data_IF_276287350425
#
_entry.id   IF_276287350425
#
_cell.length_a   1.000
_cell.length_b   1.000
_cell.length_c   1.000
_cell.angle_alpha   90.00
_cell.angle_beta   90.00
_cell.angle_gamma   90.00
#
_symmetry.space_group_name_H-M   'P 1'
#
loop_
_entity.id
_entity.type
_entity.pdbx_description
1 polymer ?
#
# COMPACT_ATOMS: atom_id res chain seq x y z
N UNK A 1 -8.68 12.10 -0.15
CA UNK A 1 -10.07 12.89 1.32
C UNK A 1 -9.14 13.64 2.25
N UNK A 2 -8.19 14.91 1.38
CA UNK A 2 -7.58 16.04 2.66
C UNK A 2 -8.66 16.70 2.85
N UNK A 3 -9.94 16.95 2.76
CA UNK A 3 -11.09 17.39 3.10
C UNK A 3 -11.81 16.51 4.76
N UNK A 4 -11.22 15.79 4.96
CA UNK A 4 -11.94 14.74 5.91
C UNK A 4 -10.91 14.64 7.21
N UNK A 5 -9.56 15.23 7.00
CA UNK A 5 -8.39 14.45 7.45
C UNK A 5 -8.90 14.77 9.20
N UNK A 6 -9.72 15.83 9.82
CA UNK A 6 -10.47 15.90 11.07
C UNK A 6 -11.24 14.62 11.44
N UNK A 7 -11.96 13.79 10.39
CA UNK A 7 -12.38 12.60 10.90
C UNK A 7 -11.34 11.23 10.91
N UNK A 8 -10.41 11.61 11.17
CA UNK A 8 -9.34 10.41 10.96
C UNK A 8 -9.28 9.62 12.19
N UNK A 9 -9.93 8.95 12.57
CA UNK A 9 -9.48 7.92 14.44
C UNK A 9 -8.50 6.87 14.41
N UNK A 10 -8.18 6.52 13.38
CA UNK A 10 -6.85 5.61 13.17
C UNK A 10 -6.06 5.46 11.92
N UNK A 11 -4.96 4.42 12.25
CA UNK A 11 -4.21 4.85 10.52
C UNK A 11 -4.19 3.31 10.60
N UNK A 12 -3.80 2.61 9.37
CA UNK A 12 -3.70 1.54 8.87
C UNK A 12 -2.42 1.52 8.14
N UNK A 13 -1.48 0.71 8.56
CA UNK A 13 -0.31 0.06 7.74
C UNK A 13 -0.11 -1.28 7.23
N UNK A 14 0.23 -1.35 6.14
CA UNK A 14 0.46 -2.96 5.99
C UNK A 14 1.12 -3.69 5.88
N UNK A 15 0.68 -5.11 6.54
CA UNK A 15 1.11 -5.95 7.23
C UNK A 15 2.47 -6.56 6.65
N UNK A 16 2.56 -5.76 5.33
CA UNK A 16 3.70 -6.67 4.14
C UNK A 16 4.56 -5.11 4.30
N UNK A 17 4.71 -4.28 5.11
CA UNK A 17 5.19 -2.94 5.25
C UNK A 17 6.66 -2.61 5.78
N UNK A 18 7.53 -2.93 4.91
CA UNK A 18 9.41 -2.90 5.44
C UNK A 18 9.35 -2.47 7.03
N UNK A 19 8.97 -1.29 7.14
CA UNK A 19 8.86 -0.94 8.54
C UNK A 19 7.78 -0.80 9.74
N UNK A 20 7.06 -1.83 9.48
CA UNK A 20 5.94 -2.38 10.53
C UNK A 20 6.60 -2.45 11.86
N UNK A 21 7.50 -3.24 11.69
CA UNK A 21 8.04 -3.49 13.11
C UNK A 21 8.92 -1.91 14.48
N UNK A 22 8.89 -1.47 13.52
CA UNK A 22 9.58 0.16 13.86
C UNK A 22 8.62 0.49 14.51
N UNK A 23 7.46 0.49 14.41
CA UNK A 23 6.01 0.62 14.97
C UNK A 23 5.38 0.02 16.00
N UNK A 24 6.23 -1.14 16.21
CA UNK A 24 5.13 -2.30 16.64
C UNK A 24 5.99 -2.24 18.26
N UNK A 25 4.74 -1.93 19.42
CA UNK A 25 5.52 -1.86 21.05
C UNK A 25 6.21 -3.23 21.33
N UNK A 26 7.05 -3.30 22.43
CA UNK A 26 7.30 -5.02 23.02
C UNK A 26 6.00 -5.56 23.10
N UNK A 27 5.01 -4.82 23.96
CA UNK A 27 4.28 -6.09 24.69
C UNK A 27 3.02 -6.43 23.04
N UNK A 28 2.95 -5.66 22.23
CA UNK A 28 2.11 -5.97 21.20
C UNK A 28 2.75 -7.03 19.79
N UNK A 29 4.11 -7.23 20.19
CA UNK A 29 5.11 -8.05 19.34
C UNK A 29 4.53 -9.67 18.94
N UNK A 30 4.25 -9.80 20.13
CA UNK A 30 3.66 -11.39 19.80
C UNK A 30 2.46 -11.77 18.65
N UNK A 31 1.14 -10.70 19.05
CA UNK A 31 0.05 -10.90 18.37
C UNK A 31 0.60 -10.16 16.79
N UNK A 32 1.45 -9.27 16.71
CA UNK A 32 1.73 -8.80 14.89
C UNK A 32 2.44 -10.13 14.34
N UNK A 33 3.64 -10.66 15.57
CA UNK A 33 3.69 -11.74 14.86
C UNK A 33 3.48 -13.08 13.79
N UNK A 34 2.31 -13.22 15.50
CA UNK A 34 0.70 -14.16 14.94
C UNK A 34 0.01 -13.78 13.71
N UNK A 35 -0.45 -12.70 13.80
CA UNK A 35 -0.67 -11.94 12.43
C UNK A 35 -0.29 -11.93 11.07
N UNK A 36 1.35 -11.55 11.57
CA UNK A 36 2.27 -11.73 10.08
C UNK A 36 2.42 -13.44 9.41
N UNK A 37 2.33 -14.28 10.23
CA UNK A 37 2.70 -16.09 9.96
C UNK A 37 1.13 -16.25 9.29
N UNK A 38 -0.05 -15.41 10.19
CA UNK A 38 -1.04 -16.02 9.46
C UNK A 38 -1.64 -15.18 7.83
N UNK A 39 -1.07 -14.32 7.84
CA UNK A 39 -1.28 -13.58 6.47
C UNK A 39 -0.14 -14.17 5.62
N UNK A 40 1.05 -14.37 5.71
CA UNK A 40 2.51 -15.67 5.00
C UNK A 40 1.48 -16.66 4.06
N UNK A 41 0.57 -17.51 4.90
CA UNK A 41 0.23 -18.72 4.57
C UNK A 41 -0.88 -18.43 3.47
N UNK A 42 -1.80 -16.81 3.22
CA UNK A 42 -2.55 -16.55 2.22
C UNK A 42 -2.00 -16.05 0.85
N UNK A 43 -0.69 -16.24 1.07
CA UNK A 43 0.40 -14.93 0.30
C UNK A 43 0.21 -15.17 -1.09
N UNK A 44 -0.88 -15.85 -1.64
CA UNK A 44 -0.69 -15.82 -3.23
C UNK A 44 -1.45 -15.50 -4.25
N UNK A 45 -2.76 -14.34 -3.57
CA UNK A 45 -4.04 -13.96 -4.22
C UNK A 45 -3.77 -12.41 -4.45
N UNK A 46 -5.03 -12.34 -5.86
CA UNK A 46 -4.59 -11.20 -6.59
C UNK A 46 -5.46 -10.12 -5.80
N UNK A 47 -5.26 -8.66 -6.64
CA UNK A 47 -6.08 -7.88 -5.80
C UNK A 47 -7.68 -8.00 -5.35
N UNK A 48 -8.47 -8.56 -6.70
CA UNK A 48 -9.65 -8.62 -5.88
C UNK A 48 -10.00 -9.91 -5.04
N UNK A 49 -9.35 -10.87 -4.77
CA UNK A 49 -9.18 -11.61 -3.49
C UNK A 49 -8.59 -11.16 -2.62
N UNK A 50 -7.89 -9.80 -2.22
CA UNK A 50 -7.90 -9.42 -0.77
C UNK A 50 -9.06 -8.19 -0.74
N UNK A 51 -10.02 -7.64 -1.91
CA UNK A 51 -10.86 -6.99 -1.66
C UNK A 51 -12.30 -7.99 -0.71
N UNK A 52 -12.20 -9.21 -1.09
CA UNK A 52 -13.14 -10.25 -0.55
C UNK A 52 -12.81 -10.99 0.96
N UNK A 53 -11.45 -10.75 1.21
CA UNK A 53 -11.00 -11.04 2.25
C UNK A 53 -11.26 -10.42 3.49
N UNK A 54 -11.95 -11.28 4.44
CA UNK A 54 -12.28 -10.46 6.01
C UNK A 54 -11.29 -9.45 5.91
N UNK A 55 -11.52 -7.95 6.38
CA UNK A 55 -10.46 -7.54 6.66
C UNK A 55 -10.28 -7.54 8.41
N UNK A 56 -8.97 -7.91 8.42
CA UNK A 56 -8.25 -8.33 9.60
C UNK A 56 -7.05 -7.06 9.53
N UNK A 57 -6.88 -6.83 11.17
CA UNK A 57 -5.76 -6.05 11.89
C UNK A 57 -5.41 -6.05 13.52
N UNK A 58 -4.20 -5.78 13.49
CA UNK A 58 -4.16 -5.90 14.87
C UNK A 58 -3.00 -4.50 15.49
N UNK A 59 -3.82 -4.33 16.35
CA UNK A 59 -3.17 -3.25 16.65
C UNK A 59 -1.51 -2.74 16.99
N UNK A 60 -0.32 -2.00 17.00
CA UNK A 60 0.50 -2.25 16.81
C UNK A 60 0.95 -1.38 18.08
N UNK A 61 0.20 -1.15 19.03
CA UNK A 61 0.54 -0.04 20.51
C UNK A 61 1.09 1.10 20.23
N UNK A 62 1.41 1.88 18.83
CA UNK A 62 2.07 2.96 18.76
C UNK A 62 0.57 3.78 18.15
N UNK A 63 0.54 4.95 18.36
CA UNK A 63 -0.27 5.89 18.00
C UNK A 63 0.30 7.14 17.33
N UNK A 64 -0.63 7.66 16.61
CA UNK A 64 0.27 8.73 15.65
C UNK A 64 -0.21 9.98 16.13
N UNK A 65 0.23 11.45 15.34
CA UNK A 65 -0.58 12.45 16.31
C UNK A 65 -1.40 12.85 14.64
N UNK A 66 -2.34 13.01 14.69
CA UNK A 66 -3.53 13.96 13.99
C UNK A 66 -2.92 15.29 13.48
N UNK A 67 -2.44 15.64 12.54
CA UNK A 67 -1.72 16.78 12.18
C UNK A 67 -2.82 18.20 12.44
N UNK A 68 -4.08 17.90 11.95
CA UNK A 68 -5.19 18.86 11.99
C UNK A 68 -5.69 18.74 12.92
N UNK A 69 -6.10 18.69 14.37
CA UNK A 69 -6.41 18.48 15.90
C UNK A 69 -5.80 18.76 17.14
N UNK A 70 -4.31 17.38 16.69
CA UNK A 70 -3.40 17.23 17.55
C UNK A 70 -3.68 15.95 18.35
N UNK A 71 -4.87 15.38 17.83
CA UNK A 71 -5.15 13.72 18.80
C UNK A 71 -4.32 12.86 18.16
N UNK A 72 -4.18 12.19 19.52
CA UNK A 72 -3.52 10.22 19.77
C UNK A 72 -4.51 9.74 18.59
N UNK A 73 -4.08 9.00 17.78
CA UNK A 73 -4.62 8.02 16.71
C UNK A 73 -4.28 6.79 16.87
N UNK A 74 -4.63 5.61 17.10
CA UNK A 74 -3.74 4.24 17.23
C UNK A 74 -3.76 3.80 15.92
N UNK A 75 -2.16 3.02 15.28
CA UNK A 75 -1.72 2.24 14.58
C UNK A 75 -2.47 0.78 14.43
N UNK A 76 -2.85 0.93 13.11
CA UNK A 76 -3.28 -0.99 13.34
C UNK A 76 -2.36 -1.48 11.91
N UNK A 77 -1.50 -2.60 12.37
CA UNK A 77 -1.19 -3.80 10.84
C UNK A 77 -2.23 -4.37 10.30
N UNK A 78 -2.40 -4.10 8.76
CA UNK A 78 -3.74 -4.52 8.07
C UNK A 78 -3.23 -4.98 7.07
N UNK A 79 -4.42 -6.06 7.03
CA UNK A 79 -3.75 -7.02 5.48
C UNK A 79 -4.75 -6.29 4.42
N UNK A 80 -5.49 -5.66 4.50
CA UNK A 80 -6.19 -4.87 3.10
C UNK A 80 -5.59 -3.37 2.77
N UNK A 81 -4.47 -3.06 3.30
CA UNK A 81 -3.86 -2.06 2.69
C UNK A 81 -2.28 -2.68 1.80
N UNK A 82 -1.86 -2.13 0.73
CA UNK A 82 -1.04 -2.75 0.18
C UNK A 82 0.28 -1.97 0.17
N UNK A 83 1.46 -2.33 0.58
CA UNK A 83 2.62 -2.08 0.60
C UNK A 83 3.49 -1.15 -0.01
N UNK A 84 2.88 -1.95 -1.30
CA UNK A 84 3.73 -1.00 -2.65
C UNK A 84 2.57 0.13 -3.62
N UNK A 85 1.21 0.41 -2.58
CA UNK A 85 0.33 1.28 -3.25
C UNK A 85 0.73 2.52 -2.22
N UNK A 86 0.86 4.05 -2.97
CA UNK A 86 1.05 4.98 -2.18
C UNK A 86 2.10 5.08 -1.30
N UNK A 87 1.86 5.06 0.38
CA UNK A 87 3.01 4.89 1.01
C UNK A 87 2.78 3.30 1.56
N UNK A 88 2.16 2.72 1.52
CA UNK A 88 2.03 1.46 2.54
C UNK A 88 0.87 1.91 3.26
N UNK A 89 0.76 3.03 3.84
CA UNK A 89 0.08 2.97 5.02
C UNK A 89 -1.31 4.31 4.42
N UNK A 90 -2.54 3.90 5.68
CA UNK A 90 -3.75 5.59 5.12
C UNK A 90 -3.98 5.58 6.37
N UNK A 91 -4.65 6.62 6.03
CA UNK A 91 -5.16 7.55 7.66
C UNK A 91 -6.75 7.11 6.73
N UNK A 92 -7.60 6.32 8.23
CA UNK A 92 -8.70 5.47 8.40
C UNK A 92 -9.78 7.05 8.39
N UNK A 93 -10.91 7.17 7.21
CA UNK A 93 -11.95 7.86 8.01
C UNK A 93 -13.30 7.12 8.06
N UNK A 94 -13.75 6.57 8.64
CA UNK A 94 -15.02 5.63 8.92
C UNK A 94 -16.24 6.00 9.11
N UNK A 95 -16.47 7.63 9.03
CA UNK A 95 -17.54 8.40 8.35
C UNK A 95 -17.82 8.13 6.52
N UNK A 96 -16.95 8.35 6.21
CA UNK A 96 -16.39 8.92 5.42
C UNK A 96 -15.64 7.78 4.09
N UNK A 97 -15.21 6.26 4.64
CA UNK A 97 -14.88 5.18 3.54
C UNK A 97 -15.43 4.04 4.19
N UNK A 98 -16.09 3.11 3.02
CA UNK A 98 -17.17 1.88 3.86
C UNK A 98 -16.10 0.88 4.26
N UNK A 99 -14.80 1.02 3.77
CA UNK A 99 -13.80 0.27 4.60
C UNK A 99 -13.08 0.20 5.73
N UNK A 100 -13.03 1.48 6.02
CA UNK A 100 -12.84 2.04 7.39
C UNK A 100 -13.91 1.98 8.36
N UNK A 101 -15.21 1.96 7.85
CA UNK A 101 -16.31 1.80 8.55
C UNK A 101 -16.18 0.17 8.87
N UNK A 102 -16.39 -1.03 8.49
CA UNK A 102 -16.36 -1.87 8.50
C UNK A 102 -15.11 -2.40 9.11
N UNK A 103 -13.94 -1.81 9.23
CA UNK A 103 -13.05 -2.04 10.49
C UNK A 103 -13.15 -1.88 11.03
N UNK A 104 -13.62 -0.57 11.66
CA UNK A 104 -13.83 0.53 12.55
C UNK A 104 -15.38 -0.13 13.52
N UNK A 105 -15.80 -1.03 13.00
CA UNK A 105 -17.38 -1.60 13.44
C UNK A 105 -16.58 -3.10 14.28
N UNK A 106 -15.95 -3.35 13.54
CA UNK A 106 -15.28 -5.00 14.01
C UNK A 106 -14.70 -4.65 15.42
N UNK A 107 -13.55 -3.83 14.72
CA UNK A 107 -12.95 -3.32 16.55
C UNK A 107 -13.28 -2.35 17.30
N UNK A 108 -14.50 -2.09 17.17
CA UNK A 108 -15.00 -0.79 17.76
C UNK A 108 -14.59 0.59 17.95
N UNK A 109 -13.38 0.94 16.85
CA UNK A 109 -13.32 2.03 17.19
C UNK A 109 -14.30 3.26 16.54
N UNK A 110 -13.73 4.05 17.42
CA UNK A 110 -14.61 5.66 17.19
C UNK A 110 -14.81 5.94 15.79
N UNK A 111 -16.11 6.20 15.45
CA UNK A 111 -16.59 6.60 13.62
C UNK A 111 -17.08 8.73 14.21
N UNK A 112 -16.05 9.24 13.58
CA UNK A 112 -16.29 10.99 13.74
C UNK A 112 -16.75 11.07 11.87
N UNK A 113 -18.27 11.87 12.51
CA UNK A 113 -18.68 12.25 11.25
C UNK A 113 -17.89 13.81 10.84
N UNK A 114 -17.47 14.33 9.44
CA UNK A 114 -16.96 15.58 8.90
C UNK A 114 -17.29 16.12 8.04
N UNK A 115 -18.37 15.49 7.10
CA UNK A 115 -19.00 16.13 6.10
C UNK A 115 -20.49 15.68 6.32
N UNK A 116 -21.15 16.60 6.39
CA UNK A 116 -22.83 17.01 6.31
C UNK A 116 -23.34 16.46 5.19
N UNK A 117 -24.03 15.21 5.80
CA UNK A 117 -25.09 14.73 4.80
C UNK A 117 -25.36 13.37 5.51
N UNK A 118 -26.88 12.84 4.64
CA UNK A 118 -27.87 11.99 4.79
C UNK A 118 -27.13 10.31 5.14
N UNK A 119 -27.31 10.09 6.03
CA UNK A 119 -26.12 8.94 6.71
C UNK A 119 -27.38 7.46 6.03
N UNK A 120 -27.18 6.88 5.53
CA UNK A 120 -28.01 5.36 5.36
C UNK A 120 -27.87 4.69 6.55
N UNK A 121 -28.69 3.83 6.65
CA UNK A 121 -28.48 2.85 8.30
C UNK A 121 -27.26 1.64 7.47
N UNK A 122 -26.40 1.85 8.34
CA UNK A 122 -25.21 0.68 7.90
C UNK A 122 -24.61 1.04 6.00
N UNK A 123 -24.87 2.31 6.30
CA UNK A 123 -23.54 2.56 5.26
C UNK A 123 -22.98 4.41 5.57
N UNK A 124 -21.59 4.63 5.01
CA UNK A 124 -21.40 6.10 5.06
C UNK A 124 -21.65 6.75 4.26
N UNK A 125 -21.44 7.98 4.36
CA UNK A 125 -21.89 8.91 3.63
C UNK A 125 -20.30 9.56 2.70
N UNK A 126 -20.12 9.07 1.72
CA UNK A 126 -19.23 9.36 0.86
C UNK A 126 -19.37 10.57 0.01
N UNK A 127 -20.49 11.29 -0.22
CA UNK A 127 -20.84 12.75 -1.39
C UNK A 127 -20.04 13.63 -0.83
N UNK A 128 -20.56 14.97 -1.76
CA UNK A 128 -20.42 15.97 -1.24
C UNK A 128 -21.36 16.55 0.01
N UNK A 129 -20.67 17.41 0.93
CA UNK A 129 -21.42 18.65 1.86
C UNK A 129 -20.21 19.44 2.30
N UNK A 130 -21.47 19.95 3.20
CA UNK A 130 -20.21 21.05 3.47
C UNK A 130 -19.66 20.28 5.31
N UNK A 131 -18.45 21.04 5.53
CA UNK A 131 -17.64 20.48 6.43
C UNK A 131 -18.23 20.59 8.08
N UNK A 132 -18.03 19.65 9.23
CA UNK A 132 -18.42 19.87 10.68
C UNK A 132 -17.29 19.12 10.90
N UNK A 133 -17.27 19.58 12.44
CA UNK A 133 -16.32 19.21 13.16
C UNK A 133 -14.84 19.13 12.89
N UNK A 134 -14.48 20.25 11.87
CA UNK A 134 -13.17 20.41 11.47
C UNK A 134 -12.51 21.98 11.37
N UNK A 135 -12.81 22.39 12.67
CA UNK A 135 -12.18 23.41 12.97
C UNK A 135 -12.45 25.05 12.16
N UNK A 136 -11.59 25.25 11.78
CA UNK A 136 -11.91 26.88 11.17
C UNK A 136 -12.42 26.34 9.87
N UNK A 137 -12.30 25.32 9.43
CA UNK A 137 -13.11 24.64 7.97
C UNK A 137 -14.48 24.27 8.13
N UNK A 138 -15.06 24.46 9.69
CA UNK A 138 -16.43 24.51 9.30
C UNK A 138 -17.37 25.09 8.23
N UNK A 139 -18.72 24.52 7.72
CA UNK A 139 -19.46 25.29 6.97
C UNK A 139 -18.56 24.97 5.51
N UNK A 140 -17.30 24.91 5.37
CA UNK A 140 -17.22 25.22 3.85
C UNK A 140 -17.29 23.93 2.98
N UNK A 141 -17.60 23.82 1.84
CA UNK A 141 -17.83 22.81 0.89
C UNK A 141 -16.63 21.94 0.76
N UNK A 142 -16.97 20.79 0.91
CA UNK A 142 -16.07 20.10 0.40
C UNK A 142 -14.57 20.11 -0.50
N UNK A 143 -15.22 20.58 -1.66
CA UNK A 143 -14.22 20.95 -2.65
C UNK A 143 -13.00 21.99 -2.50
N UNK A 144 -13.64 22.76 -1.76
CA UNK A 144 -12.92 24.40 -1.41
C UNK A 144 -12.47 23.89 -0.14
N UNK A 145 -12.65 23.25 0.65
CA UNK A 145 -11.77 22.36 2.35
C UNK A 145 -10.71 21.56 1.18
N UNK A 146 -10.92 21.15 0.49
CA UNK A 146 -9.48 20.02 0.14
C UNK A 146 -8.47 21.37 -0.47
N UNK A 147 -9.05 22.55 -0.84
CA UNK A 147 -7.90 22.99 -1.16
C UNK A 147 -6.91 24.00 -0.31
N UNK A 148 -8.02 24.40 0.73
CA UNK A 148 -7.69 25.52 2.04
C UNK A 148 -6.66 24.57 2.63
N UNK A 149 -7.82 23.25 3.34
CA UNK A 149 -7.00 22.05 3.77
C UNK A 149 -5.27 22.17 3.56
N UNK A 150 -5.04 21.72 2.65
CA UNK A 150 -3.69 21.35 1.51
C UNK A 150 -2.83 22.84 1.66
N UNK A 151 -3.37 23.96 1.27
CA UNK A 151 -2.33 24.98 1.88
C UNK A 151 -2.33 24.98 3.07
N UNK A 152 -3.23 24.74 4.06
CA UNK A 152 -2.78 24.92 5.19
C UNK A 152 -1.75 23.98 5.85
N UNK A 153 -1.57 22.75 6.02
CA UNK A 153 -1.09 21.57 5.84
C UNK A 153 0.45 22.02 5.45
N UNK A 154 0.65 22.84 3.69
CA UNK A 154 1.67 22.68 3.23
C UNK A 154 2.43 23.80 3.89
N UNK A 155 1.68 24.97 4.31
CA UNK A 155 2.55 25.81 4.98
C UNK A 155 2.56 25.53 6.40
N UNK A 156 2.84 24.57 7.18
CA UNK A 156 2.98 24.15 8.12
C UNK A 156 4.26 22.84 8.03
N UNK A 157 4.28 22.89 6.79
CA UNK A 157 5.63 21.37 6.37
C UNK A 157 4.62 20.01 6.82
N UNK A 158 4.08 20.11 6.82
CA UNK A 158 2.88 18.59 7.25
C UNK A 158 2.44 18.22 6.28
N UNK A 159 2.40 18.53 4.86
CA UNK A 159 1.75 17.99 3.70
C UNK A 159 2.80 18.88 2.29
N UNK A 160 2.79 17.74 1.30
CA UNK A 160 3.30 18.11 0.20
C UNK A 160 2.09 17.76 -0.62
N UNK A 161 1.93 18.77 -1.85
CA UNK A 161 1.04 18.05 -3.03
C UNK A 161 1.55 16.77 -3.90
N UNK A 162 0.35 15.69 -3.75
CA UNK A 162 0.92 14.17 -4.67
C UNK A 162 0.28 14.23 -6.12
N UNK A 163 0.15 13.78 -7.37
CA UNK A 163 -0.16 12.69 -7.59
C UNK A 163 0.33 11.62 -8.39
N UNK A 164 -1.36 10.72 -8.03
CA UNK A 164 -1.07 9.11 -7.88
C UNK A 164 -1.71 8.73 -8.98
N UNK A 165 -1.03 7.63 -9.64
CA UNK A 165 -2.02 7.08 -10.61
C UNK A 165 -2.46 5.45 -10.14
N UNK A 166 -3.93 5.03 -10.44
CA UNK A 166 -4.06 3.26 -10.62
C UNK A 166 -3.04 2.47 -11.29
N UNK A 167 -2.60 3.02 -12.60
CA UNK A 167 -1.57 2.35 -13.63
C UNK A 167 -0.53 1.95 -12.34
N UNK A 168 -0.39 0.62 -12.65
CA UNK A 168 0.94 -0.07 -11.94
C UNK A 168 1.86 -0.14 -13.29
N UNK A 169 3.21 -0.46 -12.75
CA UNK A 169 4.48 -1.01 -13.92
C UNK A 169 3.94 -1.77 -14.36
N UNK A 170 4.25 -2.37 -15.65
CA UNK A 170 4.11 -3.05 -16.76
C UNK A 170 5.42 -4.49 -15.91
N UNK A 171 4.69 -5.12 -15.48
CA UNK A 171 5.22 -6.81 -15.33
C UNK A 171 5.60 -7.85 -16.74
N UNK A 172 6.80 -7.26 -17.16
CA UNK A 172 6.98 -8.14 -18.27
C UNK A 172 7.43 -9.23 -18.11
N UNK A 173 8.21 -9.56 -17.18
CA UNK A 173 9.07 -10.83 -16.92
C UNK A 173 7.73 -12.08 -16.66
N UNK A 174 8.09 -13.01 -17.31
CA UNK A 174 7.25 -14.34 -17.30
C UNK A 174 8.36 -15.51 -17.22
N UNK A 175 8.06 -16.50 -16.17
CA UNK A 175 8.32 -17.78 -16.05
C UNK A 175 7.88 -19.36 -16.97
N UNK A 176 7.95 -18.42 -18.37
CA UNK A 176 8.05 -19.22 -19.28
C UNK A 176 9.31 -19.23 -20.58
N UNK A 177 9.29 -20.55 -20.89
CA UNK A 177 10.42 -20.85 -21.78
C UNK A 177 10.27 -20.50 -23.56
N UNK A 178 8.75 -20.17 -23.62
CA UNK A 178 8.24 -19.63 -25.44
C UNK A 178 8.21 -18.11 -24.99
N UNK A 179 9.37 -17.34 -25.38
CA UNK A 179 9.49 -15.99 -25.50
C UNK A 179 10.81 -15.51 -25.82
N UNK A 180 11.10 -13.91 -25.56
CA UNK A 180 12.25 -13.40 -25.46
C UNK A 180 12.74 -13.63 -24.75
N UNK A 181 14.13 -13.96 -24.78
CA UNK A 181 14.83 -14.11 -23.63
C UNK A 181 15.43 -12.60 -23.43
N UNK A 182 15.37 -12.00 -21.87
CA UNK A 182 15.51 -10.85 -21.20
C UNK A 182 16.99 -10.66 -21.63
N UNK A 183 17.59 -9.39 -22.29
CA UNK A 183 18.73 -9.31 -22.31
C UNK A 183 19.87 -8.48 -21.31
N UNK A 184 19.96 -9.39 -20.38
CA UNK A 184 20.21 -9.22 -18.98
C UNK A 184 21.46 -10.04 -18.43
N UNK A 185 22.51 -9.80 -18.01
CA UNK A 185 23.82 -10.50 -17.36
C UNK A 185 23.49 -10.55 -15.87
N UNK A 186 23.77 -11.16 -14.66
CA UNK A 186 23.85 -11.62 -13.50
C UNK A 186 25.03 -11.81 -13.01
N UNK A 187 26.23 -10.58 -13.28
CA UNK A 187 27.53 -10.99 -12.84
C UNK A 187 27.57 -10.99 -10.93
N UNK A 188 28.17 -11.87 -10.64
CA UNK A 188 28.74 -12.00 -8.95
C UNK A 188 29.68 -10.20 -8.82
N UNK A 189 29.99 -9.79 -9.69
CA UNK A 189 31.12 -8.57 -9.18
C UNK A 189 30.34 -7.10 -9.33
N UNK A 190 29.73 -7.25 -10.80
CA UNK A 190 29.07 -5.80 -11.23
C UNK A 190 27.41 -5.90 -10.77
N UNK A 191 26.78 -6.65 -10.56
CA UNK A 191 25.33 -7.14 -10.32
C UNK A 191 24.69 -7.48 -11.77
N UNK A 192 23.73 -6.41 -12.08
CA UNK A 192 22.34 -6.97 -13.01
C UNK A 192 23.32 -5.53 -14.33
N UNK A 193 23.80 -6.40 -15.48
CA UNK A 193 24.17 -5.48 -16.09
C UNK A 193 23.60 -6.02 -17.49
N UNK A 194 23.33 -4.93 -18.76
CA UNK A 194 22.87 -4.92 -20.06
C UNK A 194 23.46 -5.71 -20.82
N UNK A 195 22.98 -6.80 -21.64
CA UNK A 195 23.54 -7.41 -22.74
C UNK A 195 24.34 -6.34 -23.93
N UNK A 196 25.44 -6.07 -24.49
CA UNK A 196 25.82 -5.06 -25.37
C UNK A 196 25.05 -5.30 -26.60
N UNK A 197 24.38 -4.13 -27.36
CA UNK A 197 23.97 -4.26 -28.57
C UNK A 197 24.68 -5.36 -29.83
N UNK A 198 25.81 -5.21 -29.89
CA UNK A 198 26.37 -6.20 -30.83
C UNK A 198 26.16 -7.61 -30.07
N UNK A 199 25.65 -7.97 -29.15
CA UNK A 199 25.98 -9.23 -29.00
C UNK A 199 24.34 -9.86 -28.78
N UNK A 200 23.29 -9.06 -29.58
CA UNK A 200 22.06 -9.51 -29.89
C UNK A 200 21.69 -10.21 -30.94
N UNK A 201 20.93 -10.90 -31.36
CA UNK A 201 20.31 -11.31 -30.21
C UNK A 201 20.36 -12.46 -29.65
N UNK A 202 19.99 -12.40 -28.28
CA UNK A 202 20.02 -13.37 -27.25
C UNK A 202 19.21 -14.76 -27.65
N UNK A 203 19.69 -15.61 -28.42
CA UNK A 203 18.78 -16.96 -28.83
C UNK A 203 18.16 -17.70 -28.00
N UNK A 204 16.95 -18.40 -27.93
CA UNK A 204 16.34 -18.63 -27.36
C UNK A 204 16.67 -20.44 -27.22
N UNK A 205 17.07 -20.86 -26.20
CA UNK A 205 17.73 -22.17 -26.31
C UNK A 205 17.32 -23.35 -26.86
N UNK A 206 17.11 -23.71 -28.16
CA UNK A 206 16.08 -24.95 -28.79
C UNK A 206 15.93 -26.22 -27.77
N UNK A 207 16.56 -26.67 -27.23
CA UNK A 207 16.27 -28.26 -26.24
C UNK A 207 16.75 -27.52 -25.05
N UNK A 208 15.49 -27.66 -24.44
CA UNK A 208 15.11 -27.87 -22.95
C UNK A 208 14.06 -28.92 -22.29
N UNK A 209 14.27 -29.02 -20.79
CA UNK A 209 13.86 -29.85 -20.21
C UNK A 209 12.89 -29.25 -19.50
N UNK A 210 11.56 -29.63 -19.76
CA UNK A 210 9.78 -28.76 -19.37
C UNK A 210 9.97 -29.76 -17.77
N UNK A 211 9.57 -29.00 -16.79
CA UNK A 211 9.41 -29.11 -15.85
C UNK A 211 8.85 -27.46 -14.74
N UNK A 212 8.86 -28.12 -13.30
CA UNK A 212 8.32 -27.07 -12.88
C UNK A 212 9.36 -25.55 -12.50
N UNK A 213 8.88 -24.42 -12.41
CA UNK A 213 9.51 -23.34 -12.62
C UNK A 213 9.57 -22.92 -14.41
N UNK A 214 10.99 -21.52 -14.45
CA UNK A 214 11.53 -21.67 -15.51
C UNK A 214 12.25 -22.55 -16.70
N UNK A 215 12.16 -23.28 -17.73
CA UNK A 215 12.53 -24.56 -17.97
C UNK A 215 14.52 -23.71 -18.29
N UNK A 216 14.58 -22.39 -18.59
CA UNK A 216 15.67 -21.78 -18.98
C UNK A 216 16.56 -21.90 -17.65
N UNK A 217 16.17 -21.70 -16.66
CA UNK A 217 17.53 -22.23 -15.17
C UNK A 217 17.84 -23.78 -15.07
N UNK A 218 17.57 -24.72 -15.96
CA UNK A 218 18.68 -25.75 -16.02
C UNK A 218 19.58 -26.05 -16.84
N UNK A 219 19.64 -24.29 -17.80
CA UNK A 219 20.76 -23.93 -19.15
C UNK A 219 21.21 -22.95 -18.36
N UNK A 220 22.22 -22.93 -17.44
CA UNK A 220 23.13 -21.68 -17.11
C UNK A 220 23.86 -21.27 -18.44
N UNK A 221 23.16 -20.04 -18.60
CA UNK A 221 24.24 -19.20 -20.03
C UNK A 221 25.03 -18.77 -18.45
N UNK A 222 25.92 -19.06 -18.29
CA UNK A 222 27.53 -18.51 -17.57
C UNK A 222 27.92 -17.60 -18.51
N UNK A 223 27.90 -16.20 -18.42
CA UNK A 223 28.31 -15.10 -18.86
C UNK A 223 30.14 -15.47 -18.34
N UNK A 224 31.06 -15.85 -19.00
CA UNK A 224 32.68 -15.77 -18.62
C UNK A 224 32.82 -14.45 -18.93
N UNK A 225 32.08 -13.31 -20.15
CA UNK A 225 31.79 -12.48 -20.12
C UNK A 225 31.27 -11.06 -19.48
N UNK A 226 31.43 -10.64 -18.36
CA UNK A 226 30.63 -9.76 -18.54
C UNK A 226 31.30 -8.47 -19.29
N UNK A 227 30.32 -7.89 -19.93
CA UNK A 227 30.80 -6.54 -20.90
C UNK A 227 31.49 -5.29 -20.51
N UNK A 228 31.65 -5.29 -18.91
CA UNK A 228 32.69 -4.58 -18.49
C UNK A 228 33.85 -4.79 -18.21
N UNK A 229 34.24 -6.09 -18.56
CA UNK A 229 35.90 -6.53 -18.57
C UNK A 229 35.92 -7.11 -20.52
#
# INVERSE_FOLDING_TARGET
>A
RPDTLFGVTFMVISAQHPRLMELVTNEQKPDIEEFLKKIKTVSQKSMKEVEELEKQGVFTGSYAINPANGEKIPVWAGNFVIADYGSGMIMAVPAHDQRDFEFAKKYKIPVKQVISGKIEKGRVYTGEGKLMNSGEFNRLNNDEAKVKIRKWLSKKGKARKTIQFKLKDWLISRQRYWGAPIPVIYCDKCGIVPVSEKDLPIKLPEKVKFGKGNPLTTFFINPEFCPEF
#
